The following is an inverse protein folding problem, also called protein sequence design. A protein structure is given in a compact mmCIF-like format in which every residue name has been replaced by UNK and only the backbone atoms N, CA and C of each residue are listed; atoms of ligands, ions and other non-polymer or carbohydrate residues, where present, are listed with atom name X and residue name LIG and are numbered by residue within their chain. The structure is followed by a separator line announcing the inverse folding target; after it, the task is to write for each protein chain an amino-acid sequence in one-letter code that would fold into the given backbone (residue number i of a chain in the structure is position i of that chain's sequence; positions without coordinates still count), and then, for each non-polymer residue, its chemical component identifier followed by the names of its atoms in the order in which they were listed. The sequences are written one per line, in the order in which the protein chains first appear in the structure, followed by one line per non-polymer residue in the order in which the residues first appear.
data_IF_690608668536
#
_entry.id   IF_690608668536
#
_cell.length_a   1.000
_cell.length_b   1.000
_cell.length_c   1.000
_cell.angle_alpha   90.00
_cell.angle_beta   90.00
_cell.angle_gamma   90.00
#
_symmetry.space_group_name_H-M   'P 1'
#
loop_
_entity.id
_entity.type
_entity.pdbx_description
1 polymer ?
#
# COMPACT_ATOMS: atom_id res chain seq x y z
N UNK A 1 -11.27 27.20 1.88
CA UNK A 1 -10.44 26.19 1.57
C UNK A 1 -11.17 25.55 0.29
N UNK A 2 -11.61 26.02 -0.89
CA UNK A 2 -12.38 25.59 -2.28
C UNK A 2 -11.31 24.99 -2.81
N UNK A 3 -11.14 23.89 -3.10
CA UNK A 3 -10.63 23.28 -4.06
C UNK A 3 -11.08 23.87 -5.42
N UNK A 4 -10.58 24.25 -6.38
CA UNK A 4 -11.36 24.95 -7.54
C UNK A 4 -11.60 22.89 -8.28
N UNK A 5 -12.32 22.78 -9.34
CA UNK A 5 -12.85 21.90 -9.88
C UNK A 5 -11.21 21.14 -10.14
N UNK A 6 -10.62 21.49 -11.06
CA UNK A 6 -9.44 21.37 -11.40
C UNK A 6 -8.89 20.47 -10.29
N UNK A 7 -8.27 21.52 -9.24
CA UNK A 7 -7.66 21.37 -8.47
C UNK A 7 -8.39 19.66 -7.80
N UNK A 8 -9.44 19.41 -7.22
CA UNK A 8 -9.86 18.28 -6.77
C UNK A 8 -9.63 17.14 -7.83
N UNK A 9 -10.10 17.19 -9.40
CA UNK A 9 -10.17 16.35 -10.47
C UNK A 9 -8.44 15.86 -10.29
N UNK A 10 -7.72 16.79 -10.35
CA UNK A 10 -5.85 16.66 -10.09
C UNK A 10 -5.65 15.65 -8.40
N UNK A 11 -6.02 16.01 -7.59
CA UNK A 11 -5.76 15.61 -5.83
C UNK A 11 -6.89 13.97 -5.88
N UNK A 12 -7.56 13.94 -6.67
CA UNK A 12 -8.47 12.66 -6.74
C UNK A 12 -7.51 11.61 -7.49
N UNK A 13 -7.18 12.17 -8.85
CA UNK A 13 -6.22 11.37 -9.65
C UNK A 13 -4.86 10.81 -8.89
N UNK A 14 -4.23 12.16 -8.21
CA UNK A 14 -3.25 12.04 -7.45
C UNK A 14 -3.30 11.01 -6.34
N UNK A 15 -4.48 10.86 -5.25
CA UNK A 15 -4.60 9.71 -4.10
C UNK A 15 -4.82 8.71 -5.32
N UNK A 16 -5.62 8.23 -6.36
CA UNK A 16 -5.53 6.84 -6.76
C UNK A 16 -4.74 6.29 -7.40
N UNK A 17 -4.06 7.29 -8.20
CA UNK A 17 -2.70 6.48 -8.61
C UNK A 17 -2.11 6.77 -6.89
N UNK A 18 -2.00 6.26 -6.19
CA UNK A 18 -0.84 6.59 -5.14
C UNK A 18 -1.76 5.32 -4.46
N UNK A 19 -3.16 5.12 -4.35
CA UNK A 19 -3.35 4.03 -3.46
C UNK A 19 -3.45 2.37 -4.47
N UNK A 20 -3.29 2.63 -6.03
CA UNK A 20 -2.99 1.68 -7.01
C UNK A 20 -1.19 1.73 -6.68
N UNK A 21 -0.68 2.27 -6.96
CA UNK A 21 1.05 1.66 -6.70
C UNK A 21 0.94 0.88 -5.57
N UNK A 22 0.48 1.65 -4.18
CA UNK A 22 0.43 0.56 -2.78
C UNK A 22 -0.37 -0.45 -2.75
N UNK A 23 -1.12 -0.81 -3.80
CA UNK A 23 -1.92 -2.07 -3.68
C UNK A 23 -0.66 -3.40 -4.56
N UNK A 24 -0.16 -2.77 -5.88
CA UNK A 24 0.17 -3.18 -6.73
C UNK A 24 1.91 -4.18 -5.58
N UNK A 25 2.19 -2.94 -5.02
CA UNK A 25 3.10 -3.23 -4.28
C UNK A 25 3.28 -4.39 -3.28
N UNK A 26 2.33 -4.08 -2.47
CA UNK A 26 1.68 -4.87 -1.89
C UNK A 26 1.27 -6.61 -2.18
N UNK A 27 0.84 -6.43 -3.55
CA UNK A 27 0.56 -7.76 -3.96
C UNK A 27 1.74 -8.13 -4.26
N UNK A 28 2.76 -7.56 -5.12
CA UNK A 28 3.88 -8.62 -5.54
C UNK A 28 5.14 -8.79 -4.50
N UNK A 29 5.17 -8.29 -2.91
CA UNK A 29 5.47 -8.46 -2.05
C UNK A 29 5.01 -10.07 -1.12
N UNK A 30 3.35 -9.55 -1.52
CA UNK A 30 2.75 -10.76 -0.91
C UNK A 30 2.97 -12.40 -1.71
N UNK A 31 3.19 -11.87 -3.03
CA UNK A 31 3.64 -13.17 -3.85
C UNK A 31 4.97 -14.08 -3.39
N UNK A 32 6.27 -13.01 -3.30
CA UNK A 32 7.13 -13.47 -2.65
C UNK A 32 6.91 -14.05 -1.65
N UNK A 33 6.14 -13.54 -0.39
CA UNK A 33 6.56 -14.10 1.23
C UNK A 33 5.47 -15.32 0.53
N UNK A 34 4.39 -15.76 -0.42
CA UNK A 34 3.96 -17.22 -0.50
C UNK A 34 5.14 -18.41 -0.44
N UNK A 35 6.40 -17.65 -0.95
CA UNK A 35 7.40 -18.89 -0.98
C UNK A 35 8.54 -18.71 -0.19
N UNK A 36 7.91 -17.89 0.96
CA UNK A 36 8.93 -17.32 1.72
C UNK A 36 8.54 -18.55 3.30
N UNK A 37 9.67 -18.94 4.23
CA UNK A 37 9.13 -19.90 5.20
C UNK A 37 9.18 -18.66 6.54
N UNK A 38 7.11 -18.11 6.36
CA UNK A 38 6.44 -18.01 7.07
C UNK A 38 6.14 -18.60 8.35
N UNK A 39 6.57 -18.53 9.60
CA UNK A 39 5.87 -19.26 10.84
C UNK A 39 4.43 -19.02 10.76
N UNK A 40 3.87 -20.59 10.97
CA UNK A 40 2.22 -20.52 11.34
C UNK A 40 1.65 -19.72 11.60
N UNK A 41 1.61 -18.91 12.42
CA UNK A 41 0.30 -18.09 13.27
C UNK A 41 0.65 -16.66 12.84
N UNK A 42 1.87 -15.87 11.50
CA UNK A 42 2.03 -15.42 10.85
C UNK A 42 1.33 -14.98 9.91
N UNK A 43 0.97 -16.29 9.31
CA UNK A 43 0.57 -16.56 7.67
C UNK A 43 -0.88 -15.59 7.28
N UNK A 44 -1.11 -15.29 6.03
CA UNK A 44 -2.47 -14.48 5.54
C UNK A 44 -2.34 -13.39 6.16
N UNK A 45 -2.81 -13.11 7.51
CA UNK A 45 -3.41 -11.31 8.07
C UNK A 45 -2.44 -10.87 8.70
N UNK A 46 -1.81 -11.71 9.50
CA UNK A 46 -0.75 -11.03 10.84
C UNK A 46 0.50 -10.67 9.78
N UNK A 47 1.28 -11.40 8.62
CA UNK A 47 2.22 -11.03 7.46
C UNK A 47 1.82 -9.31 6.80
N UNK A 48 0.75 -9.67 6.29
CA UNK A 48 0.43 -8.65 5.35
C UNK A 48 -0.15 -7.42 6.30
N UNK A 49 -0.59 -7.22 8.19
CA UNK A 49 -0.27 -6.08 8.18
C UNK A 49 1.12 -5.54 8.50
N UNK A 50 1.93 -6.33 8.94
CA UNK A 50 3.02 -6.00 9.38
C UNK A 50 3.64 -4.90 7.55
N UNK A 51 3.41 -5.71 6.56
CA UNK A 51 3.52 -5.11 5.11
C UNK A 51 2.59 -4.01 5.26
N UNK A 52 1.61 -4.01 5.69
CA UNK A 52 0.78 -2.73 5.51
C UNK A 52 1.43 -1.39 6.06
N UNK A 53 1.94 -1.88 7.72
CA UNK A 53 3.17 -1.11 8.31
C UNK A 53 4.50 -0.89 7.95
N UNK A 54 4.96 -1.43 6.74
CA UNK A 54 5.83 -1.29 6.43
C UNK A 54 5.78 -0.39 5.08
N UNK A 55 5.09 -0.40 4.26
CA UNK A 55 4.23 -0.15 3.22
C UNK A 55 4.50 1.43 3.51
N UNK A 56 3.59 1.80 4.87
CA UNK A 56 3.44 3.14 5.25
C UNK A 56 4.66 3.42 5.58
N UNK A 57 5.34 3.41 6.73
CA UNK A 57 6.63 3.58 6.85
C UNK A 57 7.49 4.05 5.04
N UNK A 58 7.42 3.50 4.17
CA UNK A 58 8.02 3.96 2.97
C UNK A 58 7.06 4.83 2.44
N UNK A 59 5.61 5.06 2.70
CA UNK A 59 5.35 6.41 1.95
C UNK A 59 5.06 7.36 2.37
N UNK A 60 5.08 7.07 4.15
CA UNK A 60 5.65 8.38 5.06
C UNK A 60 6.77 8.77 5.43
N UNK A 61 7.93 8.46 4.59
CA UNK A 61 8.86 8.98 4.57
C UNK A 61 9.04 9.66 3.19
N UNK A 62 8.51 10.12 2.68
CA UNK A 62 8.52 10.93 1.60
C UNK A 62 7.67 12.44 1.80
#
# INVERSE_FOLDING_TARGET
NSYNFIETVIFGLGAGLGFTLALVLMAGIREDLEFADIPAPLRGVGIAFILAGLLSLAFGGF
#
